data_IF_105255187650
#
_entry.id   IF_105255187650
#
_cell.length_a   1.000
_cell.length_b   1.000
_cell.length_c   1.000
_cell.angle_alpha   90.00
_cell.angle_beta   90.00
_cell.angle_gamma   90.00
#
_symmetry.space_group_name_H-M   'P 1'
#
loop_
_entity.id
_entity.type
_entity.pdbx_description
1 polymer ?
#
# COMPACT_ATOMS: atom_id res chain seq x y z
N UNK A 1 46.53 -32.67 19.29
CA UNK A 1 45.85 -31.22 18.57
C UNK A 1 44.57 -31.64 19.13
N UNK A 2 44.31 -29.98 19.22
CA UNK A 2 42.88 -29.61 19.56
C UNK A 2 41.78 -30.03 18.41
N UNK A 3 40.91 -30.62 18.67
CA UNK A 3 39.79 -30.83 17.68
C UNK A 3 39.22 -29.37 17.08
N UNK A 4 39.16 -29.08 16.18
CA UNK A 4 38.40 -28.04 15.67
C UNK A 4 36.93 -28.52 15.31
N UNK A 5 36.09 -28.44 16.53
CA UNK A 5 34.81 -27.40 16.08
C UNK A 5 34.50 -27.12 15.37
N UNK A 6 34.05 -27.99 14.31
CA UNK A 6 33.45 -26.75 13.14
C UNK A 6 32.15 -26.35 13.37
N UNK A 7 31.78 -25.45 13.63
CA UNK A 7 30.60 -24.81 14.07
C UNK A 7 29.56 -25.42 12.51
N UNK A 8 28.22 -25.99 13.36
CA UNK A 8 27.73 -25.81 12.05
C UNK A 8 26.40 -24.51 12.12
N UNK A 9 26.51 -24.09 10.45
CA UNK A 9 25.68 -22.77 10.08
C UNK A 9 24.25 -22.36 10.63
N UNK A 10 24.05 -21.46 11.16
CA UNK A 10 23.50 -21.39 12.75
C UNK A 10 21.93 -21.73 12.01
N UNK A 11 21.22 -22.75 11.92
CA UNK A 11 19.98 -23.59 11.18
C UNK A 11 18.81 -22.58 12.46
N UNK A 12 18.77 -21.65 11.83
CA UNK A 12 17.60 -20.70 12.80
C UNK A 12 16.42 -21.75 12.68
N UNK A 13 16.11 -22.69 11.29
CA UNK A 13 15.02 -23.09 11.45
C UNK A 13 13.91 -22.44 10.52
N UNK A 14 12.85 -22.59 9.50
CA UNK A 14 11.78 -22.16 9.15
C UNK A 14 10.95 -21.46 10.23
N UNK A 15 10.44 -20.36 10.26
CA UNK A 15 10.21 -19.88 11.33
C UNK A 15 8.24 -19.55 11.23
N UNK A 16 7.32 -20.11 12.19
CA UNK A 16 6.21 -20.62 12.13
C UNK A 16 5.79 -19.45 12.06
N UNK A 17 4.17 -19.14 11.08
CA UNK A 17 3.43 -18.10 11.21
C UNK A 17 3.25 -17.53 12.43
N UNK A 18 3.04 -17.89 13.68
CA UNK A 18 3.47 -17.41 14.68
C UNK A 18 4.66 -16.17 14.96
N UNK A 19 5.76 -16.75 14.54
CA UNK A 19 6.80 -15.93 14.65
C UNK A 19 7.28 -14.93 13.47
N UNK A 20 6.53 -15.39 12.44
CA UNK A 20 6.55 -14.46 11.50
C UNK A 20 5.22 -13.56 11.62
N UNK A 21 4.33 -13.81 12.48
CA UNK A 21 2.90 -12.39 12.87
C UNK A 21 4.20 -11.47 13.93
N UNK A 22 4.42 -11.52 14.59
CA UNK A 22 5.19 -11.36 16.01
C UNK A 22 6.12 -10.21 15.52
N UNK A 23 7.07 -10.72 14.20
CA UNK A 23 8.14 -9.97 13.61
C UNK A 23 7.79 -8.74 12.82
N UNK A 24 6.82 -9.27 12.00
CA UNK A 24 5.77 -8.15 11.37
C UNK A 24 5.51 -7.12 12.01
N UNK A 25 4.71 -7.54 13.42
CA UNK A 25 3.75 -6.45 14.40
C UNK A 25 4.77 -5.83 15.00
N UNK A 26 6.17 -6.24 15.56
CA UNK A 26 6.96 -5.06 16.07
C UNK A 26 7.98 -4.32 14.88
N UNK A 27 8.20 -4.67 14.05
CA UNK A 27 8.36 -3.84 12.80
C UNK A 27 7.57 -3.10 12.44
N UNK A 28 6.02 -3.24 11.74
CA UNK A 28 5.11 -2.19 12.31
C UNK A 28 4.94 -0.78 13.06
N UNK A 29 5.15 -1.73 14.61
CA UNK A 29 5.07 -0.46 15.53
C UNK A 29 6.15 0.56 15.14
N UNK A 30 7.54 0.19 15.22
CA UNK A 30 8.70 1.09 14.72
C UNK A 30 8.13 2.11 13.53
N UNK A 31 7.69 1.30 12.23
CA UNK A 31 7.69 2.34 11.34
C UNK A 31 6.11 2.71 11.17
N UNK A 32 5.41 2.74 12.27
CA UNK A 32 4.37 4.26 12.78
C UNK A 32 2.86 3.61 12.23
N UNK A 33 2.69 2.34 12.30
CA UNK A 33 1.81 1.40 11.94
C UNK A 33 1.01 1.39 13.77
N UNK A 34 -0.10 0.95 13.86
CA UNK A 34 -1.24 0.55 15.02
C UNK A 34 -1.77 -0.79 14.75
N UNK A 35 -1.26 -1.73 14.56
CA UNK A 35 -1.31 -2.82 14.68
C UNK A 35 -1.56 -4.50 15.43
N UNK A 36 -2.75 -5.11 14.93
CA UNK A 36 -2.53 -6.38 15.97
C UNK A 36 -3.08 -7.77 15.23
N UNK A 37 -2.36 -8.77 15.71
CA UNK A 37 -2.66 -9.64 15.36
C UNK A 37 -4.08 -10.24 15.50
N UNK A 38 -4.83 -10.41 14.52
CA UNK A 38 -6.11 -11.15 14.65
C UNK A 38 -7.08 -12.32 14.46
N UNK A 39 -7.42 -12.42 15.70
CA UNK A 39 -7.68 -14.20 16.28
C UNK A 39 -9.03 -14.70 15.08
N UNK A 40 -8.46 -15.18 13.78
CA UNK A 40 -9.65 -15.66 12.67
C UNK A 40 -9.79 -17.41 13.10
N UNK A 41 -10.14 -17.75 14.70
CA UNK A 41 -10.96 -19.08 15.01
C UNK A 41 -11.84 -18.37 15.26
N UNK A 42 -12.77 -19.76 14.76
CA UNK A 42 -13.86 -19.84 15.20
C UNK A 42 -14.28 -19.78 16.99
N UNK A 43 -15.54 -19.80 17.42
CA UNK A 43 -15.79 -20.20 18.85
C UNK A 43 -16.13 -21.56 18.66
N UNK A 44 -15.35 -22.28 20.01
CA UNK A 44 -15.04 -23.86 20.10
C UNK A 44 -16.46 -24.15 20.53
N UNK A 45 -17.08 -25.28 20.21
CA UNK A 45 -18.83 -25.49 20.94
C UNK A 45 -18.06 -26.77 21.69
N UNK A 46 -18.39 -26.89 23.16
CA UNK A 46 -18.54 -28.02 23.99
C UNK A 46 -19.06 -28.77 23.92
N UNK A 47 -20.45 -28.40 23.22
CA UNK A 47 -21.21 -29.57 23.36
C UNK A 47 -22.06 -30.51 22.42
N UNK A 48 -21.21 -29.73 21.19
CA UNK A 48 -21.43 -30.28 19.53
C UNK A 48 -20.09 -30.49 19.18
N UNK A 49 -18.74 -30.41 20.05
CA UNK A 49 -16.85 -30.79 19.70
C UNK A 49 -16.71 -30.41 18.57
N UNK A 50 -17.30 -28.81 18.08
CA UNK A 50 -16.91 -28.75 16.98
C UNK A 50 -16.43 -26.35 17.22
N UNK A 51 -15.63 -26.36 16.38
CA UNK A 51 -15.84 -25.12 15.84
C UNK A 51 -16.75 -24.60 15.12
N UNK A 52 -17.51 -23.28 15.38
CA UNK A 52 -17.92 -22.62 14.54
C UNK A 52 -17.92 -21.15 14.24
N UNK A 53 -18.21 -20.78 12.68
CA UNK A 53 -17.84 -19.22 13.09
C UNK A 53 -18.96 -18.82 13.49
N UNK A 54 -18.57 -17.60 14.19
CA UNK A 54 -19.46 -16.76 14.94
C UNK A 54 -20.14 -16.27 13.93
N UNK A 55 -21.48 -15.64 13.82
CA UNK A 55 -22.09 -15.17 12.29
C UNK A 55 -21.71 -14.10 11.97
N UNK A 56 -20.59 -13.03 12.71
CA UNK A 56 -20.54 -11.61 12.26
C UNK A 56 -19.70 -11.81 12.15
N UNK A 57 -18.69 -12.74 11.76
CA UNK A 57 -17.32 -13.07 11.70
C UNK A 57 -17.09 -13.11 9.58
N UNK A 58 -16.47 -11.77 9.45
CA UNK A 58 -16.57 -12.10 8.22
C UNK A 58 -15.36 -13.66 7.53
N UNK A 59 -15.38 -13.64 6.64
CA UNK A 59 -14.35 -14.68 5.99
C UNK A 59 -13.52 -14.68 5.40
N UNK A 60 -12.08 -14.59 5.45
CA UNK A 60 -11.01 -14.24 4.81
C UNK A 60 -10.08 -12.79 5.27
N UNK A 61 -10.28 -12.37 6.26
CA UNK A 61 -9.59 -11.10 7.21
C UNK A 61 -8.54 -12.45 6.95
N UNK A 62 -7.47 -11.29 7.14
CA UNK A 62 -5.91 -11.38 7.30
C UNK A 62 -5.05 -12.15 8.76
N UNK A 63 -4.07 -12.19 9.21
CA UNK A 63 -3.67 -12.35 10.22
C UNK A 63 -3.52 -11.20 10.94
N UNK A 64 -2.99 -10.51 10.55
CA UNK A 64 -2.66 -9.02 11.05
C UNK A 64 -3.72 -8.27 10.44
N UNK A 65 -4.50 -7.06 11.22
CA UNK A 65 -4.60 -5.70 10.95
C UNK A 65 -4.47 -4.85 11.79
N UNK A 66 -4.51 -3.23 11.17
CA UNK A 66 -4.08 -2.67 11.70
C UNK A 66 -4.01 -1.26 10.58
N UNK A 67 -4.05 0.04 10.99
CA UNK A 67 -3.78 1.01 10.29
C UNK A 67 -2.42 2.27 10.50
N UNK A 68 -2.16 2.86 9.42
CA UNK A 68 -1.08 3.86 9.31
C UNK A 68 -1.34 5.08 10.41
N UNK A 69 -0.30 5.59 11.75
CA UNK A 69 -0.70 6.43 12.23
C UNK A 69 -0.71 7.77 12.10
N UNK A 70 -0.25 8.18 10.32
CA UNK A 70 -0.17 9.47 9.83
C UNK A 70 -1.55 9.86 9.08
N UNK A 71 -1.85 8.64 7.93
CA UNK A 71 -3.07 9.03 7.02
C UNK A 71 -4.07 8.16 7.37
N UNK A 72 -4.53 7.08 8.12
CA UNK A 72 -5.32 6.55 8.83
C UNK A 72 -5.35 5.20 7.90
N UNK A 73 -4.15 5.25 6.72
CA UNK A 73 -4.32 3.90 5.76
C UNK A 73 -4.58 2.88 6.44
N UNK A 74 -5.99 1.74 6.69
CA UNK A 74 -5.69 0.48 6.67
C UNK A 74 -4.76 -0.41 6.37
N UNK A 75 -4.72 -1.37 6.96
CA UNK A 75 -3.41 -2.44 6.65
C UNK A 75 -4.05 -3.54 6.87
N UNK A 76 -3.57 -4.91 6.16
CA UNK A 76 -4.13 -5.98 6.35
C UNK A 76 -2.49 -7.02 5.55
N UNK A 77 -2.65 -7.91 6.32
CA UNK A 77 -1.23 -8.79 6.18
C UNK A 77 -1.76 -10.39 6.57
N UNK A 78 -1.45 -10.86 5.38
CA UNK A 78 -1.82 -12.38 5.53
C UNK A 78 -0.89 -13.03 5.78
N UNK A 79 -0.53 -14.16 6.88
CA UNK A 79 0.88 -15.12 6.78
C UNK A 79 0.74 -16.23 6.38
N UNK A 80 1.77 -16.84 5.56
CA UNK A 80 1.92 -17.54 4.85
C UNK A 80 3.12 -18.81 5.12
N UNK A 81 3.61 -19.36 6.29
CA UNK A 81 4.74 -20.23 6.62
C UNK A 81 4.91 -21.32 5.52
N UNK A 82 6.00 -21.44 4.94
CA UNK A 82 6.30 -22.54 4.16
C UNK A 82 5.80 -23.02 2.70
N UNK A 83 4.75 -23.46 2.51
CA UNK A 83 4.15 -24.43 1.52
C UNK A 83 2.86 -23.77 1.74
N UNK A 84 2.20 -23.16 2.66
CA UNK A 84 1.13 -22.30 2.72
C UNK A 84 0.34 -21.60 1.59
N UNK A 85 -0.94 -21.76 1.00
CA UNK A 85 -1.62 -20.60 0.45
C UNK A 85 -2.38 -19.76 0.83
N UNK A 86 -3.02 -18.51 0.10
CA UNK A 86 -4.03 -17.78 0.28
C UNK A 86 -4.74 -18.35 0.25
N UNK A 87 -6.16 -18.83 0.91
CA UNK A 87 -7.51 -18.97 0.18
C UNK A 87 -8.38 -17.80 -0.39
N UNK A 88 -9.09 -18.51 -1.22
CA UNK A 88 -9.74 -17.55 -2.21
C UNK A 88 -10.35 -16.55 -1.51
N UNK A 89 -10.76 -16.42 -0.35
CA UNK A 89 -11.39 -15.60 0.41
C UNK A 89 -10.31 -14.72 1.09
N UNK A 90 -9.02 -15.13 1.39
CA UNK A 90 -8.02 -14.09 1.56
C UNK A 90 -7.38 -13.05 0.42
N UNK A 91 -7.34 -13.79 -0.71
CA UNK A 91 -7.08 -13.10 -1.85
C UNK A 91 -8.24 -11.83 -2.23
N UNK A 92 -9.59 -12.14 -2.11
CA UNK A 92 -10.86 -11.71 -2.08
C UNK A 92 -10.22 -10.57 -1.45
N UNK A 93 -10.58 -10.85 0.16
CA UNK A 93 -10.41 -9.30 1.35
C UNK A 93 -9.13 -8.84 0.95
N UNK A 94 -8.27 -9.39 0.64
CA UNK A 94 -7.17 -8.40 0.22
C UNK A 94 -7.23 -7.50 -1.16
N UNK A 95 -7.93 -7.69 -1.96
CA UNK A 95 -7.83 -7.03 -3.19
C UNK A 95 -9.71 -5.91 -2.85
N UNK A 96 -9.87 -6.68 -2.17
CA UNK A 96 -11.17 -5.23 -1.66
C UNK A 96 -10.27 -4.19 -0.87
N UNK A 97 -9.66 -4.48 -0.15
CA UNK A 97 -9.00 -3.48 0.95
C UNK A 97 -8.06 -2.91 -0.28
N UNK A 98 -7.28 -3.72 -1.35
CA UNK A 98 -6.42 -2.61 -2.45
C UNK A 98 -6.96 -2.11 -2.89
N UNK A 99 -8.39 -2.25 -3.55
CA UNK A 99 -9.80 -1.13 -4.68
C UNK A 99 -9.74 0.00 -3.64
N UNK A 100 -10.08 -0.36 -2.01
CA UNK A 100 -10.50 0.69 -0.89
C UNK A 100 -9.13 1.57 -0.53
N UNK A 101 -8.00 1.23 -1.65
CA UNK A 101 -7.18 2.41 -1.29
C UNK A 101 -6.37 2.21 -0.08
N UNK A 102 -6.31 0.84 0.74
CA UNK A 102 -5.34 0.59 1.59
C UNK A 102 -4.35 -0.80 1.77
N UNK A 103 -3.62 -1.25 2.36
CA UNK A 103 -2.64 -1.70 2.66
C UNK A 103 -2.54 -3.23 2.43
N UNK A 104 -3.11 -3.91 1.60
CA UNK A 104 -2.73 -4.98 1.27
C UNK A 104 -1.60 -5.47 1.45
N UNK A 105 -1.32 -6.90 1.81
CA UNK A 105 0.14 -7.72 1.81
C UNK A 105 -0.06 -9.35 1.60
N UNK A 106 0.28 -10.02 1.50
CA UNK A 106 0.78 -11.55 1.83
C UNK A 106 2.57 -11.44 1.96
N UNK A 107 2.57 -12.00 3.12
CA UNK A 107 3.78 -12.32 3.74
C UNK A 107 4.23 -13.89 3.88
N UNK A 108 5.21 -14.45 3.15
CA UNK A 108 5.33 -16.10 3.15
C UNK A 108 6.41 -16.04 4.48
N UNK A 109 7.66 -15.07 4.68
CA UNK A 109 8.64 -14.87 4.98
C UNK A 109 8.59 -13.49 6.12
N UNK A 110 9.58 -13.16 7.08
CA UNK A 110 9.38 -11.49 7.33
C UNK A 110 10.13 -11.02 6.44
N UNK A 111 11.05 -11.81 6.08
CA UNK A 111 12.19 -10.94 4.81
C UNK A 111 11.37 -10.50 3.48
N UNK A 112 10.55 -11.29 2.50
CA UNK A 112 9.91 -10.53 1.87
C UNK A 112 8.86 -9.85 2.00
N UNK A 113 8.05 -9.94 3.39
CA UNK A 113 7.21 -8.66 4.04
C UNK A 113 7.96 -7.35 4.32
N UNK A 114 9.45 -7.49 4.82
CA UNK A 114 10.07 -5.98 4.98
C UNK A 114 10.45 -5.57 3.27
N UNK A 115 11.35 -6.38 2.63
CA UNK A 115 11.11 -5.92 1.28
C UNK A 115 9.76 -5.61 0.38
N UNK A 116 8.84 -6.17 0.48
CA UNK A 116 7.81 -5.79 -0.30
C UNK A 116 7.02 -4.21 0.48
N UNK A 117 7.33 -3.83 1.81
CA UNK A 117 6.85 -3.05 2.46
C UNK A 117 8.19 -1.46 1.80
N UNK A 118 9.59 -1.71 2.06
CA UNK A 118 10.60 -1.12 1.76
C UNK A 118 10.27 -0.51 0.17
N UNK A 119 9.83 -1.69 -0.73
CA UNK A 119 9.71 -1.36 -1.98
C UNK A 119 8.77 -0.35 -2.29
N UNK A 120 7.42 -0.11 -1.41
CA UNK A 120 6.25 0.47 -1.60
C UNK A 120 6.18 1.97 -0.63
N UNK A 121 7.81 2.44 -0.44
CA UNK A 121 7.57 3.60 0.58
C UNK A 121 6.86 3.81 1.44
N UNK A 122 6.47 2.83 2.71
CA UNK A 122 5.48 3.24 3.19
C UNK A 122 5.55 3.66 4.83
N UNK A 123 6.93 4.00 5.18
CA UNK A 123 7.47 4.44 6.22
C UNK A 123 6.64 5.48 6.29
N UNK A 124 7.35 6.28 7.90
CA UNK A 124 6.46 7.20 8.40
C UNK A 124 7.28 8.81 7.02
N UNK A 125 6.19 9.13 5.84
CA UNK A 125 6.21 9.68 5.74
C UNK A 125 6.22 11.04 6.91
N UNK A 126 7.12 12.58 6.39
CA UNK A 126 7.47 13.35 7.25
C UNK A 126 5.98 14.33 6.82
N UNK A 127 5.33 14.54 7.72
CA UNK A 127 4.12 15.58 7.51
C UNK A 127 5.73 17.08 7.22
N UNK A 128 4.97 17.63 5.77
CA UNK A 128 6.30 18.64 5.02
C UNK A 128 5.69 19.45 5.92
N UNK A 129 6.32 20.06 6.63
CA UNK A 129 6.47 21.93 7.42
C UNK A 129 6.68 22.54 5.69
N UNK A 130 5.30 23.04 5.44
CA UNK A 130 5.55 24.12 4.51
C UNK A 130 5.87 25.26 4.95
N UNK A 131 7.13 25.36 5.29
CA UNK A 131 7.72 26.47 5.85
C UNK A 131 7.97 27.37 4.37
N UNK A 132 6.55 28.53 4.23
CA UNK A 132 6.90 29.01 3.24
C UNK A 132 8.29 29.97 2.82
N UNK A 133 9.13 29.47 1.93
CA UNK A 133 10.36 30.75 2.52
C UNK A 133 10.29 32.03 1.64
N UNK A 134 10.62 32.81 3.04
CA UNK A 134 11.00 34.61 2.85
C UNK A 134 11.42 34.79 1.08
N UNK A 135 10.77 34.94 0.23
CA UNK A 135 11.76 35.63 -0.55
C UNK A 135 11.69 37.50 -0.14
N UNK A 136 12.92 37.77 0.02
CA UNK A 136 13.40 39.37 0.46
C UNK A 136 13.56 39.99 -0.77
N UNK A 137 12.70 40.77 -1.41
CA UNK A 137 13.30 41.78 -2.19
C UNK A 137 14.49 42.27 -2.91
N UNK A 138 15.03 42.28 -4.06
CA UNK A 138 16.37 42.59 -4.25
C UNK A 138 15.31 44.00 -4.84
N UNK A 139 16.67 45.29 -4.63
CA UNK A 139 16.35 46.61 -5.31
C UNK A 139 16.71 46.45 -6.32
N UNK A 140 15.89 47.44 -7.48
CA UNK A 140 16.58 47.48 -8.43
C UNK A 140 17.75 48.62 -8.55
N UNK A 141 18.88 48.41 -9.61
CA UNK A 141 19.69 49.57 -9.68
C UNK A 141 19.63 49.63 -11.60
N UNK A 142 20.14 50.58 -11.94
CA UNK A 142 19.85 50.90 -13.50
C UNK A 142 20.98 51.24 -14.25
N UNK A 143 20.96 51.03 -15.31
CA UNK A 143 21.85 51.62 -16.12
C UNK A 143 21.48 51.38 -17.56
N UNK A 144 21.76 52.56 -18.25
CA UNK A 144 21.70 52.63 -19.91
C UNK A 144 22.76 51.35 -20.35
N UNK A 145 22.95 51.33 -22.00
CA UNK A 145 21.91 51.38 -22.73
C UNK A 145 21.56 50.26 -23.67
N UNK A 146 21.75 49.72 -25.00
CA UNK A 146 21.53 50.52 -26.31
C UNK A 146 20.33 50.15 -27.00
N UNK A 147 19.63 51.11 -28.41
CA UNK A 147 18.76 50.97 -29.56
C UNK A 147 19.21 50.32 -30.38
N UNK A 148 18.14 48.96 -30.96
CA UNK A 148 17.57 48.44 -31.89
C UNK A 148 16.18 48.42 -32.69
N UNK A 149 15.89 48.94 -33.95
CA UNK A 149 14.60 49.00 -33.94
C UNK A 149 13.73 47.37 -34.49
N UNK A 150 12.96 47.23 -34.71
CA UNK A 150 12.54 45.55 -34.96
C UNK A 150 11.95 45.50 -36.21
N UNK A 151 12.10 43.48 -36.30
CA UNK A 151 11.67 43.39 -37.76
C UNK A 151 10.28 43.02 -37.70
N UNK A 152 9.43 43.02 -38.33
CA UNK A 152 7.69 42.68 -38.60
C UNK A 152 8.13 41.54 -39.18
N UNK A 153 6.98 40.18 -38.78
CA UNK A 153 6.56 39.62 -39.86
C UNK A 153 4.83 39.19 -39.35
N UNK A 154 4.29 39.94 -40.13
CA UNK A 154 2.90 39.05 -40.31
C UNK A 154 2.95 37.83 -41.27
N UNK A 155 2.04 37.08 -41.62
CA UNK A 155 0.62 36.79 -41.65
C UNK A 155 0.12 35.21 -41.17
N UNK A 156 -0.85 34.53 -41.57
CA UNK A 156 -2.54 35.29 -40.66
C UNK A 156 -2.88 34.28 -40.18
N UNK A 157 -3.99 34.40 -39.29
CA UNK A 157 -4.94 33.91 -38.45
C UNK A 157 -6.26 32.40 -39.31
N UNK A 158 -6.11 31.36 -39.45
CA UNK A 158 -7.33 30.23 -39.89
C UNK A 158 -6.72 29.23 -39.42
N UNK A 159 -7.82 28.51 -38.51
CA UNK A 159 -9.27 28.47 -38.59
C UNK A 159 -9.35 28.02 -37.46
N UNK A 160 -10.73 27.83 -36.82
CA UNK A 160 -11.68 26.99 -35.64
C UNK A 160 -12.68 26.22 -36.58
N UNK A 161 -12.44 25.34 -36.09
CA UNK A 161 -13.49 23.99 -36.41
C UNK A 161 -13.94 23.43 -35.63
N UNK A 162 -14.95 23.98 -34.60
CA UNK A 162 -16.30 22.61 -34.03
C UNK A 162 -16.69 21.24 -34.27
N UNK A 163 -16.69 20.52 -33.28
CA UNK A 163 -16.71 19.00 -32.68
C UNK A 163 -18.46 18.99 -33.85
N UNK A 164 -18.05 17.94 -35.00
CA UNK A 164 -19.32 16.65 -35.52
C UNK A 164 -19.78 15.68 -34.46
N UNK A 165 -20.80 16.00 -34.11
CA UNK A 165 -21.40 15.28 -33.18
C UNK A 165 -22.06 14.23 -33.99
N UNK A 166 -21.43 13.21 -34.18
CA UNK A 166 -22.10 11.43 -34.48
C UNK A 166 -23.01 11.02 -33.52
N UNK A 167 -23.92 10.27 -34.12
CA UNK A 167 -25.05 9.85 -33.23
C UNK A 167 -24.69 8.44 -33.02
N UNK A 168 -25.42 8.28 -31.59
CA UNK A 168 -26.12 7.17 -31.27
C UNK A 168 -26.97 6.12 -31.85
N UNK A 169 -27.50 5.41 -32.15
CA UNK A 169 -27.96 4.57 -32.40
C UNK A 169 -29.00 4.26 -31.11
N UNK A 170 -30.85 3.94 -31.11
CA UNK A 170 -30.86 3.12 -29.52
C UNK A 170 -30.87 1.94 -30.11
N UNK A 171 -30.59 0.75 -29.12
CA UNK A 171 -30.53 -0.85 -29.41
C UNK A 171 -32.00 -0.58 -28.23
N UNK A 172 -33.40 -0.68 -28.51
CA UNK A 172 -33.94 -1.07 -27.77
C UNK A 172 -34.50 -2.35 -27.88
N UNK A 173 -34.40 -3.24 -26.73
CA UNK A 173 -35.04 -4.34 -26.69
C UNK A 173 -35.87 -4.49 -25.15
N UNK A 174 -37.30 -4.92 -24.84
CA UNK A 174 -37.83 -5.02 -23.95
C UNK A 174 -38.07 -6.85 -23.63
N UNK A 175 -38.82 -7.39 -22.74
CA UNK A 175 -38.87 -8.48 -22.20
C UNK A 175 -37.70 -9.04 -22.08
N UNK A 176 -37.93 -10.76 -21.24
CA UNK A 176 -38.20 -10.97 -19.77
C UNK A 176 -38.20 -10.46 -18.51
#
# INVERSE_FOLDING_TARGET
MPKVTTQTPLDFGTLTAEQITAAILGYLDAHGFTAWAQPNRGEYDPKTLKWRPHPNSRRGVPDILGFRRTDAKFLGVEVKAGSDRPRPEQTEFLNELKAAGGLAFIAYDFAGFVQSFERRGLHLVPTMATTAATTEAVPATTNHELLLPPQHRHLPPARSETPTRSARPRTTLLAE
#
